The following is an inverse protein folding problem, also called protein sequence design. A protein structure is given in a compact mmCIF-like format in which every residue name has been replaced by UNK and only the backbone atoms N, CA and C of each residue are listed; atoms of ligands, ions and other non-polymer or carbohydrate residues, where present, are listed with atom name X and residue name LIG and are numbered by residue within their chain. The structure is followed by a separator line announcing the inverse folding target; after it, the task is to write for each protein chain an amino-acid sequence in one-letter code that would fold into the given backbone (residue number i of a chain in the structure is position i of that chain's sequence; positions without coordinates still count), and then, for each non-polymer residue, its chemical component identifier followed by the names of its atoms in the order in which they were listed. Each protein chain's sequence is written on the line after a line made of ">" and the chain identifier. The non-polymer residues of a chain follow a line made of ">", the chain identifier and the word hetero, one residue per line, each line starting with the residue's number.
data_IF_422257724355
#
_entry.id   IF_422257724355
#
_cell.length_a   1.000
_cell.length_b   1.000
_cell.length_c   1.000
_cell.angle_alpha   90.00
_cell.angle_beta   90.00
_cell.angle_gamma   90.00
#
_symmetry.space_group_name_H-M   'P 1'
#
loop_
_entity.id
_entity.type
_entity.pdbx_description
1 polymer ?
#
# COMPACT_ATOMS: atom_id res chain seq x y z
N UNK A 1 -62.45 8.08 27.46
CA UNK A 1 -61.29 8.22 27.01
C UNK A 1 -59.84 7.65 27.60
N UNK A 2 -59.53 6.53 26.56
CA UNK A 2 -58.54 5.87 26.89
C UNK A 2 -57.13 6.13 26.64
N UNK A 3 -56.51 5.71 27.90
CA UNK A 3 -55.05 6.49 27.49
C UNK A 3 -53.64 5.93 26.82
N UNK A 4 -54.57 5.18 25.91
CA UNK A 4 -53.66 4.26 24.69
C UNK A 4 -53.23 4.60 23.69
N UNK A 5 -53.74 5.69 22.99
CA UNK A 5 -53.31 6.19 21.42
C UNK A 5 -52.21 7.27 21.88
N UNK A 6 -51.47 7.41 22.35
CA UNK A 6 -49.98 8.48 21.99
C UNK A 6 -49.76 7.21 20.73
N UNK A 7 -49.02 7.89 19.58
CA UNK A 7 -48.52 7.67 18.28
C UNK A 7 -47.16 7.85 18.80
N UNK A 8 -46.85 6.24 18.85
CA UNK A 8 -45.04 6.22 19.25
C UNK A 8 -44.45 7.20 17.86
N UNK A 9 -44.30 8.27 18.02
CA UNK A 9 -42.95 8.50 16.89
C UNK A 9 -41.97 8.25 16.30
N UNK A 10 -42.23 7.01 15.41
CA UNK A 10 -40.97 6.06 14.75
C UNK A 10 -39.92 7.30 13.90
N UNK A 11 -39.85 8.33 13.97
CA UNK A 11 -39.11 9.13 13.25
C UNK A 11 -37.65 8.18 13.52
N UNK A 12 -37.36 7.24 12.25
CA UNK A 12 -35.52 7.10 12.28
C UNK A 12 -34.72 8.12 12.61
N UNK A 13 -33.81 8.20 13.23
CA UNK A 13 -32.32 9.44 13.29
C UNK A 13 -32.25 9.38 11.23
N UNK A 14 -32.41 10.39 11.18
CA UNK A 14 -31.59 10.69 9.76
C UNK A 14 -30.29 10.33 10.43
N UNK A 15 -29.98 9.08 8.97
CA UNK A 15 -28.49 8.65 8.96
C UNK A 15 -27.46 9.67 8.71
N UNK A 16 -26.74 10.34 9.77
CA UNK A 16 -25.68 11.09 9.29
C UNK A 16 -25.02 10.31 8.14
N UNK A 17 -24.05 11.22 7.39
CA UNK A 17 -22.98 10.53 6.41
C UNK A 17 -21.92 10.05 7.45
N UNK A 18 -21.49 9.10 6.94
CA UNK A 18 -19.96 8.55 8.10
C UNK A 18 -18.95 9.67 7.97
N UNK A 19 -18.37 10.17 8.92
CA UNK A 19 -17.45 11.15 8.74
C UNK A 19 -16.11 10.10 7.70
N UNK A 20 -15.74 11.33 7.18
CA UNK A 20 -14.10 10.81 6.65
C UNK A 20 -13.37 10.14 7.17
N UNK A 21 -12.78 8.83 6.69
CA UNK A 21 -11.44 8.09 7.35
C UNK A 21 -10.23 8.79 7.19
N UNK A 22 -9.65 8.63 8.34
CA UNK A 22 -8.68 9.56 9.03
C UNK A 22 -7.20 10.13 7.65
N UNK A 23 -7.00 9.11 6.75
CA UNK A 23 -6.13 8.85 5.64
C UNK A 23 -7.04 9.27 4.21
N UNK A 24 -8.77 9.69 4.61
CA UNK A 24 -9.31 9.86 3.40
C UNK A 24 -8.52 11.28 2.37
N UNK A 25 -8.23 11.16 1.27
CA UNK A 25 -7.42 12.53 0.37
C UNK A 25 -6.03 11.30 0.34
N UNK A 26 -5.02 10.91 1.01
CA UNK A 26 -4.08 10.49 0.67
C UNK A 26 -3.38 9.81 -0.39
N UNK A 27 -2.76 9.88 -0.79
CA UNK A 27 -2.48 8.73 -2.28
C UNK A 27 -0.91 7.78 -1.35
N UNK A 28 -1.20 6.62 -1.81
CA UNK A 28 0.55 5.68 -1.77
C UNK A 28 -0.04 4.82 -2.54
N UNK A 29 1.85 5.17 -3.39
CA UNK A 29 2.05 4.39 -4.29
C UNK A 29 2.61 3.02 -3.67
N UNK A 30 2.66 1.79 -4.14
CA UNK A 30 3.06 0.34 -3.13
C UNK A 30 4.18 -0.01 -4.43
N UNK A 31 5.00 -0.79 -4.11
CA UNK A 31 6.16 -1.31 -4.79
C UNK A 31 6.27 -2.80 -4.20
N UNK A 32 5.50 -2.95 -3.23
CA UNK A 32 5.43 -4.25 -2.31
C UNK A 32 4.63 -5.75 -2.61
N UNK A 33 5.43 -6.64 -1.98
CA UNK A 33 5.25 -8.22 -1.88
C UNK A 33 5.14 -9.04 -0.72
N UNK A 34 4.54 -10.62 -1.00
CA UNK A 34 4.48 -11.18 0.07
C UNK A 34 3.43 -10.33 1.27
N UNK A 35 4.00 -10.02 2.31
CA UNK A 35 3.56 -9.94 3.90
C UNK A 35 3.71 -8.32 4.40
N UNK A 36 4.80 -8.45 4.47
CA UNK A 36 5.26 -7.09 5.51
C UNK A 36 4.90 -5.70 4.58
N UNK A 37 4.96 -5.55 3.87
CA UNK A 37 4.86 -4.18 2.52
C UNK A 37 3.29 -3.81 2.57
N UNK A 38 3.09 -5.67 1.70
CA UNK A 38 1.47 -5.00 1.34
C UNK A 38 0.10 -4.95 2.71
N UNK A 39 0.46 -5.24 4.22
CA UNK A 39 0.17 -5.28 5.09
C UNK A 39 0.00 -3.86 5.60
N UNK A 40 1.44 -3.24 5.42
CA UNK A 40 1.52 -1.40 5.73
C UNK A 40 0.15 -0.65 4.50
N UNK A 41 -0.01 -1.16 3.53
CA UNK A 41 -0.35 -0.73 2.61
C UNK A 41 -2.11 -0.86 2.69
N UNK A 42 -2.35 -2.18 3.31
CA UNK A 42 -3.81 -2.63 3.59
C UNK A 42 -3.99 -1.85 4.60
N UNK A 43 -3.12 -1.69 5.77
CA UNK A 43 -3.68 -1.09 7.10
C UNK A 43 -4.24 1.13 6.54
N UNK A 44 -3.04 1.29 5.53
CA UNK A 44 -3.70 2.94 5.21
C UNK A 44 -5.10 2.76 4.37
N UNK A 45 -5.09 1.38 3.29
CA UNK A 45 -6.33 1.94 2.55
C UNK A 45 -7.37 1.45 3.41
N UNK A 46 -7.61 0.35 4.04
CA UNK A 46 -8.54 0.53 5.58
C UNK A 46 -9.18 1.57 6.29
N UNK A 47 -7.57 2.69 6.39
CA UNK A 47 -8.08 3.79 6.79
C UNK A 47 -8.14 4.73 6.16
N UNK A 48 -8.79 5.17 4.75
CA UNK A 48 -8.58 5.53 3.70
C UNK A 48 -8.39 6.17 2.57
N UNK A 49 -6.88 6.06 2.95
CA UNK A 49 -5.87 6.20 1.53
C UNK A 49 -6.57 5.56 0.29
N UNK A 50 -6.09 5.85 -0.45
CA UNK A 50 -6.05 5.63 -2.14
C UNK A 50 -5.15 4.45 -1.94
N UNK A 51 -4.60 3.53 -2.16
CA UNK A 51 -3.55 2.54 -2.33
C UNK A 51 -3.29 2.06 -3.47
N UNK A 52 -1.89 2.25 -4.89
CA UNK A 52 -2.11 1.76 -5.70
C UNK A 52 -0.92 1.44 -5.65
N UNK A 53 -1.32 -0.30 -6.18
CA UNK A 53 -0.40 -1.30 -6.09
C UNK A 53 0.05 -1.39 -7.51
N UNK A 54 1.63 -1.10 -7.93
CA UNK A 54 2.48 -1.11 -9.00
C UNK A 54 2.78 -3.04 -9.19
N UNK A 55 2.32 -3.44 -10.18
CA UNK A 55 2.37 -4.48 -10.15
C UNK A 55 3.56 -5.05 -12.02
N UNK A 56 4.49 -5.97 -11.60
CA UNK A 56 4.77 -6.45 -13.16
C UNK A 56 3.64 -6.94 -14.06
N UNK A 57 3.97 -7.02 -15.47
CA UNK A 57 3.43 -7.62 -16.42
C UNK A 57 3.01 -9.04 -15.87
N UNK A 58 3.83 -9.73 -15.51
CA UNK A 58 3.62 -11.13 -14.46
C UNK A 58 2.08 -11.07 -13.13
N UNK A 59 2.08 -10.03 -13.02
CA UNK A 59 1.67 -9.73 -11.45
C UNK A 59 2.78 -10.39 -10.37
N UNK A 60 2.05 -9.83 -9.18
CA UNK A 60 2.92 -10.20 -8.23
C UNK A 60 2.79 -11.74 -7.86
N UNK A 61 4.00 -12.21 -7.64
CA UNK A 61 4.20 -13.54 -7.68
C UNK A 61 3.44 -14.32 -6.24
N UNK A 62 2.98 -13.94 -5.78
CA UNK A 62 2.31 -13.88 -4.44
C UNK A 62 0.60 -14.45 -4.55
N UNK A 63 0.19 -13.90 -5.86
CA UNK A 63 -1.06 -14.36 -6.23
C UNK A 63 -1.01 -15.89 -6.37
N UNK A 64 0.47 -16.80 -6.79
CA UNK A 64 0.34 -17.72 -7.41
C UNK A 64 1.01 -18.73 -6.13
N UNK A 65 1.50 -17.95 -5.18
CA UNK A 65 1.57 -19.05 -3.67
C UNK A 65 0.42 -20.22 -3.56
N UNK A 66 1.04 -21.04 -3.38
CA UNK A 66 0.59 -22.43 -2.92
C UNK A 66 0.59 -22.81 -1.10
N UNK A 67 -0.76 -24.11 -0.47
CA UNK A 67 -0.58 -23.92 0.52
C UNK A 67 -1.43 -22.65 1.55
N UNK A 68 -0.25 -22.86 2.71
CA UNK A 68 -0.88 -21.60 3.76
C UNK A 68 -0.40 -20.61 3.17
N UNK A 69 -0.06 -20.16 1.82
CA UNK A 69 0.26 -18.58 1.40
C UNK A 69 -0.37 -18.16 0.32
N UNK A 70 -1.28 -19.17 0.02
CA UNK A 70 -2.78 -19.03 -1.07
C UNK A 70 -3.59 -17.95 -0.51
N UNK A 71 -3.53 -17.65 0.72
CA UNK A 71 -4.37 -16.70 1.11
C UNK A 71 -3.67 -14.82 1.43
N UNK A 72 -2.51 -15.14 1.27
CA UNK A 72 -1.61 -13.83 1.42
C UNK A 72 -2.04 -12.69 0.69
N UNK A 73 -2.26 -13.13 -0.87
CA UNK A 73 -2.58 -12.23 -1.95
C UNK A 73 -3.76 -11.30 -1.21
N UNK A 74 -4.83 -12.31 -1.38
CA UNK A 74 -6.20 -11.44 -1.22
C UNK A 74 -6.48 -10.97 0.13
N UNK A 75 -5.68 -11.07 0.94
CA UNK A 75 -6.09 -10.64 2.31
C UNK A 75 -5.29 -9.16 2.45
N UNK A 76 -4.10 -9.33 2.23
CA UNK A 76 -3.05 -8.32 2.30
C UNK A 76 -3.37 -7.11 1.46
N UNK A 77 -3.84 -7.34 0.10
CA UNK A 77 -4.16 -6.24 -0.91
C UNK A 77 -5.75 -6.13 -0.64
N UNK A 78 -6.27 -6.57 -0.12
CA UNK A 78 -7.42 -5.81 -0.28
C UNK A 78 -7.83 -4.32 0.17
N UNK A 79 -8.73 -3.33 -0.80
CA UNK A 79 -8.68 -2.28 -0.20
C UNK A 79 -8.00 -1.51 -1.56
N UNK A 80 -6.96 -2.50 -2.46
CA UNK A 80 -6.10 -1.31 -3.25
C UNK A 80 -6.71 -1.67 -4.65
N UNK A 81 -5.60 -0.55 -5.42
CA UNK A 81 -5.73 -0.34 -6.78
C UNK A 81 -4.78 -1.15 -6.98
N UNK A 82 -4.97 -2.05 -8.57
CA UNK A 82 -3.82 -2.65 -9.13
C UNK A 82 -3.34 -1.90 -10.54
N UNK A 83 -1.81 -1.15 -10.70
CA UNK A 83 -1.78 -0.97 -11.88
C UNK A 83 -0.72 -1.92 -12.30
N UNK A 84 -0.88 -2.77 -13.55
CA UNK A 84 0.40 -3.34 -14.01
C UNK A 84 1.20 -2.32 -15.17
N UNK A 85 2.28 -2.08 -14.47
CA UNK A 85 3.68 -1.49 -15.37
C UNK A 85 5.11 -2.48 -15.64
N UNK A 86 5.50 -2.50 -16.60
CA UNK A 86 7.21 -2.61 -16.87
C UNK A 86 7.82 -1.89 -16.52
N UNK A 87 8.18 -1.62 -15.58
CA UNK A 87 9.39 -0.77 -15.31
C UNK A 87 10.74 -0.74 -15.71
N UNK A 88 11.10 -2.21 -16.54
CA UNK A 88 12.11 -2.18 -17.36
C UNK A 88 12.18 -1.68 -18.52
N UNK A 89 10.85 -0.69 -19.03
CA UNK A 89 10.68 0.19 -20.23
C UNK A 89 10.83 1.39 -19.36
N UNK A 90 11.19 2.50 -20.78
CA UNK A 90 11.20 3.45 -20.37
C UNK A 90 9.44 4.11 -20.74
N UNK A 91 8.48 3.75 -21.15
CA UNK A 91 7.72 3.90 -21.51
C UNK A 91 6.44 3.58 -19.96
N UNK A 92 7.28 2.26 -19.27
CA UNK A 92 6.77 2.37 -17.93
C UNK A 92 7.31 2.97 -16.62
N UNK A 93 8.34 3.11 -17.16
CA UNK A 93 9.48 4.47 -15.89
C UNK A 93 8.87 5.37 -15.72
N UNK A 94 8.03 6.32 -17.15
CA UNK A 94 7.56 7.26 -17.35
C UNK A 94 6.01 7.40 -16.43
N UNK A 95 5.47 6.00 -16.97
CA UNK A 95 4.33 6.21 -16.55
C UNK A 95 3.95 6.13 -14.59
N UNK A 96 5.31 5.49 -14.30
CA UNK A 96 5.55 5.72 -12.68
C UNK A 96 5.63 6.84 -12.25
N UNK A 97 6.65 7.53 -12.56
CA UNK A 97 6.81 8.78 -12.42
C UNK A 97 5.43 9.83 -12.19
N UNK A 98 4.87 9.78 -13.03
CA UNK A 98 3.60 10.71 -13.71
C UNK A 98 2.99 10.44 -12.57
N UNK A 99 2.92 8.39 -11.81
CA UNK A 99 1.95 8.10 -10.71
C UNK A 99 2.43 8.58 -9.31
N UNK A 100 3.58 8.83 -9.33
CA UNK A 100 4.41 8.82 -8.14
C UNK A 100 4.00 10.53 -8.04
N UNK A 101 4.30 11.57 -9.15
CA UNK A 101 3.89 12.73 -8.62
C UNK A 101 2.44 13.19 -7.78
N UNK A 102 2.12 12.34 -8.17
CA UNK A 102 0.37 12.54 -7.57
C UNK A 102 0.37 11.63 -6.02
N UNK A 103 1.27 11.58 -6.12
CA UNK A 103 1.40 10.35 -4.09
C UNK A 103 2.20 11.31 -3.17
N UNK A 104 1.33 11.05 -1.97
CA UNK A 104 2.27 11.31 -0.87
C UNK A 104 2.95 10.68 -0.34
N UNK A 105 3.11 9.42 -0.52
CA UNK A 105 3.83 8.14 0.20
C UNK A 105 3.59 7.38 -0.99
N UNK A 106 5.26 7.07 -1.12
CA UNK A 106 5.81 5.82 -1.59
C UNK A 106 6.14 4.63 -0.83
N UNK A 107 5.67 3.51 -0.97
CA UNK A 107 5.98 2.29 -0.29
C UNK A 107 6.85 0.99 -0.87
N UNK A 108 7.92 0.62 -0.43
CA UNK A 108 8.53 -0.39 -1.18
C UNK A 108 9.24 -1.54 -0.09
N UNK A 109 9.33 -2.98 -0.54
CA UNK A 109 9.94 -3.68 -0.15
C UNK A 109 10.81 -4.66 -0.83
N UNK A 110 11.00 -4.59 -1.49
CA UNK A 110 12.19 -4.92 -2.80
C UNK A 110 13.57 -4.96 -1.98
N UNK A 111 14.26 -6.15 -2.20
CA UNK A 111 15.79 -5.98 -2.20
C UNK A 111 16.44 -5.07 -2.52
N UNK A 112 17.65 -4.38 -1.39
CA UNK A 112 18.49 -3.27 -1.38
C UNK A 112 18.98 -2.83 -3.02
N UNK A 113 18.82 -1.85 -3.24
CA UNK A 113 19.46 -1.32 -4.72
C UNK A 113 18.95 -1.29 -5.47
N UNK A 114 17.34 -2.10 -5.66
CA UNK A 114 16.39 -2.30 -6.87
C UNK A 114 15.78 -1.30 -7.27
N UNK A 115 15.38 -0.53 -6.28
CA UNK A 115 14.66 0.85 -6.45
C UNK A 115 15.76 1.69 -6.86
N UNK A 116 17.00 1.67 -6.55
CA UNK A 116 18.09 2.56 -6.82
C UNK A 116 18.05 2.50 -8.75
N UNK A 117 18.70 1.04 -9.40
CA UNK A 117 18.74 0.69 -10.21
C UNK A 117 17.07 1.06 -11.47
N UNK A 118 16.76 1.60 -10.77
CA UNK A 118 14.72 1.58 -11.57
C UNK A 118 15.29 3.30 -11.37
N UNK A 119 15.92 4.19 -10.39
CA UNK A 119 15.89 5.20 -10.34
C UNK A 119 14.62 5.75 -9.56
N UNK A 120 14.13 5.02 -8.44
CA UNK A 120 13.16 5.32 -7.87
C UNK A 120 13.36 5.05 -6.49
N UNK A 121 14.53 5.32 -6.40
CA UNK A 121 15.03 5.34 -4.92
C UNK A 121 14.90 6.86 -4.03
N UNK A 122 15.14 6.69 -2.51
CA UNK A 122 14.61 7.80 -1.54
C UNK A 122 15.31 9.08 -2.73
N UNK A 123 16.82 9.44 -2.31
CA UNK A 123 17.71 10.17 -3.54
C UNK A 123 17.27 10.93 -4.38
N UNK A 124 17.03 9.85 -4.93
CA UNK A 124 16.00 10.30 -6.58
C UNK A 124 15.06 11.17 -6.67
N UNK A 125 13.55 10.58 -5.68
CA UNK A 125 12.70 10.95 -5.68
C UNK A 125 12.48 12.13 -4.74
N UNK A 126 13.16 12.42 -3.54
CA UNK A 126 13.04 13.35 -3.09
C UNK A 126 13.46 14.29 -3.63
N UNK A 127 14.16 14.44 -4.62
CA UNK A 127 15.18 15.40 -5.40
C UNK A 127 14.05 15.96 -6.08
N UNK A 128 13.28 15.50 -6.48
CA UNK A 128 11.73 15.61 -7.51
C UNK A 128 10.59 15.99 -6.99
N UNK A 129 10.79 15.46 -5.59
CA UNK A 129 9.23 15.60 -4.95
C UNK A 129 9.82 15.62 -3.14
N UNK A 130 9.85 16.91 -2.90
CA UNK A 130 10.83 16.87 -1.46
C UNK A 130 9.45 16.99 -0.62
N UNK A 131 7.89 16.52 -0.63
CA UNK A 131 7.43 15.94 0.19
C UNK A 131 6.84 14.78 0.18
N UNK A 132 7.34 13.93 -0.57
CA UNK A 132 7.43 12.93 -0.23
C UNK A 132 7.65 11.94 0.54
N UNK A 133 6.97 10.94 1.50
CA UNK A 133 6.82 10.42 2.36
C UNK A 133 7.44 8.86 2.07
N UNK A 134 8.96 8.35 1.94
CA UNK A 134 9.50 6.94 1.38
C UNK A 134 9.32 6.16 2.44
N UNK A 135 8.34 5.00 2.18
CA UNK A 135 8.65 4.19 3.17
C UNK A 135 9.64 2.77 2.61
N UNK A 136 11.00 2.62 3.38
CA UNK A 136 11.54 1.47 2.88
C UNK A 136 11.54 0.45 3.49
N UNK A 137 10.91 -1.03 3.68
CA UNK A 137 10.84 -2.23 4.66
C UNK A 137 11.70 -2.82 4.42
N UNK A 138 12.86 -3.04 5.40
CA UNK A 138 13.94 -3.58 5.39
C UNK A 138 14.41 -4.72 6.99
N UNK A 139 14.44 -5.81 6.32
CA UNK A 139 14.94 -6.75 7.66
C UNK A 139 16.03 -6.32 8.87
N UNK A 140 16.98 -5.91 7.77
CA UNK A 140 18.37 -4.77 8.75
C UNK A 140 18.28 -3.63 8.68
N UNK A 141 18.56 -2.68 9.64
CA UNK A 141 19.27 -1.53 9.37
C UNK A 141 20.21 -1.13 8.26
N UNK A 142 20.84 -0.37 8.21
CA UNK A 142 22.14 0.31 7.41
C UNK A 142 23.35 -0.38 8.62
N UNK A 143 24.13 -1.07 7.58
CA UNK A 143 24.95 -1.85 8.80
C UNK A 143 25.57 -3.16 8.18
N UNK A 144 26.39 -3.89 8.65
CA UNK A 144 27.20 -5.16 8.38
C UNK A 144 26.32 -6.55 7.76
N UNK A 145 25.22 -5.83 8.17
CA UNK A 145 23.84 -6.71 7.81
C UNK A 145 22.68 -6.80 6.34
N UNK A 146 23.19 -5.08 6.29
CA UNK A 146 22.02 -4.69 5.09
C UNK A 146 21.91 -5.23 4.05
N UNK A 147 22.77 -6.04 3.27
CA UNK A 147 22.64 -6.69 2.15
C UNK A 147 21.94 -8.13 2.06
N UNK A 148 21.91 -8.54 3.64
CA UNK A 148 21.28 -10.03 3.84
C UNK A 148 19.86 -9.72 3.42
N UNK A 149 19.23 -10.95 3.14
CA UNK A 149 17.99 -10.94 3.07
C UNK A 149 17.60 -11.54 4.51
N UNK A 150 16.23 -10.81 4.53
CA UNK A 150 15.28 -10.99 5.69
C UNK A 150 14.36 -11.66 5.42
N UNK A 151 13.81 -12.78 5.80
CA UNK A 151 12.83 -13.53 5.92
C UNK A 151 11.68 -13.62 7.06
N UNK A 152 10.85 -13.88 7.42
CA UNK A 152 9.98 -13.93 8.30
C UNK A 152 10.78 -14.58 9.60
N UNK A 153 11.34 -15.68 9.27
CA UNK A 153 12.29 -16.87 10.28
C UNK A 153 13.37 -15.45 11.05
N UNK A 154 14.24 -14.89 9.55
CA UNK A 154 15.00 -13.75 10.34
C UNK A 154 14.29 -12.81 11.68
N UNK A 155 13.23 -12.11 11.02
CA UNK A 155 12.46 -10.77 11.61
C UNK A 155 12.34 -11.12 13.07
N UNK A 156 11.74 -12.36 13.02
CA UNK A 156 11.05 -13.01 14.18
C UNK A 156 11.93 -13.47 15.47
N UNK A 157 13.14 -13.60 15.21
CA UNK A 157 14.24 -14.28 16.54
C UNK A 157 14.56 -12.84 16.92
#
# INVERSE_FOLDING_TARGET
>A
MNPADTPMNTAIPAQRDPAPLPYAGIRVVEFTHMVMGPTCGMVLADLGAEVIKVEPPSGDRTRHLLGAGAGFYPLFNRNKKSLVLDLHTAAGLEAVHRLIATADVVSENFKPGTMRKLGLDWEALHKRHPRLIYVSHKGFLPGPYEHRTALDEVVQM
#
